data_IF_985396459607
#
_entry.id   IF_985396459607
#
_cell.length_a   1.000
_cell.length_b   1.000
_cell.length_c   1.000
_cell.angle_alpha   90.00
_cell.angle_beta   90.00
_cell.angle_gamma   90.00
#
_symmetry.space_group_name_H-M   'P 1'
#
loop_
_entity.id
_entity.type
_entity.pdbx_description
1 polymer ?
#
# COMPACT_ATOMS: atom_id res chain seq x y z
N UNK A 1 -8.97 4.99 -4.47
CA UNK A 1 -8.12 5.24 -3.37
C UNK A 1 -6.62 4.74 -3.45
N UNK A 2 -5.39 4.94 -3.51
CA UNK A 2 -4.19 4.14 -3.82
C UNK A 2 -3.45 3.87 -2.47
N UNK A 3 -3.45 4.91 -1.46
CA UNK A 3 -3.15 4.63 -0.44
C UNK A 3 -3.53 5.20 0.69
N UNK A 4 -4.13 4.27 1.55
CA UNK A 4 -4.48 5.19 3.28
C UNK A 4 -3.33 4.47 4.22
N UNK A 5 -2.16 5.49 4.95
CA UNK A 5 -2.11 5.33 6.20
C UNK A 5 -2.36 6.26 7.15
N UNK A 6 -1.76 5.54 8.18
CA UNK A 6 -2.20 6.46 9.64
C UNK A 6 -1.06 6.28 10.25
N UNK A 7 -0.07 7.39 9.92
CA UNK A 7 0.43 7.41 11.28
C UNK A 7 0.63 7.96 12.49
N UNK A 8 0.68 7.03 13.90
CA UNK A 8 0.96 7.56 15.41
C UNK A 8 1.77 8.04 15.95
N UNK A 9 2.94 7.92 14.94
CA UNK A 9 4.25 8.56 15.24
C UNK A 9 4.51 9.81 14.97
N UNK A 10 3.71 10.67 14.14
CA UNK A 10 3.89 11.69 13.75
C UNK A 10 4.07 13.08 15.20
N UNK A 11 5.14 13.55 15.55
CA UNK A 11 5.15 13.94 16.48
C UNK A 11 6.33 15.19 16.15
N UNK A 12 6.49 16.53 15.97
CA UNK A 12 7.37 17.20 15.84
C UNK A 12 7.65 18.85 16.45
N UNK A 13 8.19 19.10 16.68
CA UNK A 13 8.06 21.03 17.13
C UNK A 13 8.10 21.30 16.04
N UNK A 14 6.81 22.57 16.51
CA UNK A 14 6.32 23.62 16.17
C UNK A 14 6.86 24.94 16.11
N UNK A 15 7.70 26.30 15.52
CA UNK A 15 7.80 27.19 15.88
C UNK A 15 7.29 28.24 15.06
N UNK A 16 6.76 29.66 15.38
CA UNK A 16 6.24 30.25 14.26
C UNK A 16 7.66 30.85 13.45
N UNK A 17 6.89 31.44 12.27
CA UNK A 17 7.84 32.05 11.36
C UNK A 17 9.13 30.75 11.15
N UNK A 18 9.25 29.56 11.67
CA UNK A 18 10.43 29.53 11.40
C UNK A 18 10.55 28.69 10.02
N UNK A 19 11.53 29.15 9.17
CA UNK A 19 11.49 28.57 7.87
C UNK A 19 11.58 26.61 7.67
N UNK A 20 10.88 26.62 6.44
CA UNK A 20 11.10 24.82 6.35
C UNK A 20 12.09 24.50 5.17
N UNK A 21 12.98 24.07 5.98
CA UNK A 21 14.36 23.29 5.43
C UNK A 21 14.41 21.92 5.41
N UNK A 22 14.35 21.46 4.22
CA UNK A 22 14.36 20.28 3.77
C UNK A 22 16.31 19.83 3.33
N UNK A 23 16.95 18.60 3.61
CA UNK A 23 17.69 18.45 3.35
C UNK A 23 18.05 16.86 3.02
N UNK A 24 18.23 16.54 2.09
CA UNK A 24 18.65 15.21 1.56
C UNK A 24 19.84 14.09 2.49
N UNK A 25 20.34 14.93 2.68
CA UNK A 25 21.86 14.43 3.33
C UNK A 25 21.48 14.24 5.05
N UNK A 26 20.67 14.96 5.39
CA UNK A 26 20.85 15.04 6.70
C UNK A 26 19.73 15.50 7.22
N UNK A 27 18.98 14.96 8.48
CA UNK A 27 17.47 15.66 9.04
C UNK A 27 17.75 16.48 10.08
N UNK A 28 17.82 17.77 9.78
CA UNK A 28 17.61 18.79 10.03
C UNK A 28 16.60 18.79 10.97
N UNK A 29 15.27 18.94 10.54
CA UNK A 29 13.75 19.27 11.36
C UNK A 29 12.97 17.59 11.27
N UNK A 30 12.41 17.15 11.94
CA UNK A 30 11.68 16.36 11.93
C UNK A 30 10.26 16.51 11.28
N UNK A 31 9.24 17.92 11.43
CA UNK A 31 8.58 18.18 10.74
C UNK A 31 8.64 17.95 8.40
N UNK A 32 10.16 18.83 8.72
CA UNK A 32 10.06 18.74 7.19
C UNK A 32 10.74 17.33 6.34
N UNK A 33 11.34 16.48 7.75
CA UNK A 33 11.52 14.85 7.43
C UNK A 33 10.23 13.97 6.99
N UNK A 34 9.36 14.23 7.64
CA UNK A 34 8.54 13.06 8.01
C UNK A 34 7.64 13.71 6.62
N UNK A 35 7.52 15.01 6.43
CA UNK A 35 6.74 15.90 4.94
C UNK A 35 7.32 14.90 4.00
N UNK A 36 8.82 15.09 3.84
CA UNK A 36 9.62 14.56 2.75
C UNK A 36 9.32 13.38 2.62
N UNK A 37 9.36 12.33 3.41
CA UNK A 37 9.15 11.11 3.37
C UNK A 37 7.73 10.57 2.96
N UNK A 38 6.46 11.62 3.42
CA UNK A 38 5.35 11.08 2.82
C UNK A 38 5.35 11.32 1.59
N UNK A 39 5.68 11.95 0.83
CA UNK A 39 5.55 12.92 -0.42
C UNK A 39 6.35 11.74 -1.04
N UNK A 40 7.55 11.23 -0.92
CA UNK A 40 8.63 10.05 -1.84
C UNK A 40 7.83 9.10 -1.80
N UNK A 41 7.03 8.61 -0.70
CA UNK A 41 6.16 7.19 -0.76
C UNK A 41 4.87 7.78 -1.58
N UNK A 42 4.26 8.64 -1.45
CA UNK A 42 3.30 8.96 -2.26
C UNK A 42 3.61 8.76 -3.90
N UNK A 43 4.86 9.74 -4.09
CA UNK A 43 5.22 9.15 -5.74
C UNK A 43 5.74 8.07 -5.77
N UNK A 44 6.28 7.31 -5.43
CA UNK A 44 6.25 5.75 -5.19
C UNK A 44 5.68 4.60 -5.33
N UNK A 45 4.50 4.85 -4.82
CA UNK A 45 3.24 4.35 -5.22
C UNK A 45 2.68 4.93 -6.66
N UNK A 46 2.14 6.12 -6.95
CA UNK A 46 1.77 6.56 -7.77
C UNK A 46 2.42 6.05 -8.85
N UNK A 47 3.98 5.99 -9.18
CA UNK A 47 4.99 5.46 -10.14
C UNK A 47 4.41 4.24 -11.05
N UNK A 48 4.65 3.55 -9.28
CA UNK A 48 4.26 1.95 -9.46
C UNK A 48 2.91 1.01 -10.09
N UNK A 49 2.01 2.45 -10.29
CA UNK A 49 0.24 2.33 -10.84
C UNK A 49 0.69 2.64 -12.37
N UNK A 50 1.85 3.18 -12.75
CA UNK A 50 1.70 3.19 -13.91
C UNK A 50 2.93 2.22 -14.39
N UNK A 51 3.91 1.86 -13.83
CA UNK A 51 5.25 0.61 -14.80
C UNK A 51 4.99 -0.01 -13.42
N UNK A 52 5.41 -1.35 -13.72
CA UNK A 52 6.29 -2.54 -12.85
C UNK A 52 7.41 -1.94 -12.14
N UNK A 53 7.16 -1.96 -11.09
CA UNK A 53 8.64 -1.26 -10.13
C UNK A 53 8.93 0.30 -10.46
N UNK A 54 7.82 1.14 -10.96
CA UNK A 54 8.93 2.76 -11.39
C UNK A 54 8.83 3.88 -10.43
N UNK A 55 8.47 3.35 -9.27
CA UNK A 55 8.51 4.26 -8.34
C UNK A 55 9.67 3.69 -7.06
N UNK A 56 10.51 2.55 -7.95
CA UNK A 56 12.18 2.49 -6.91
C UNK A 56 13.00 4.06 -6.47
N UNK A 57 13.02 4.72 -7.57
CA UNK A 57 13.68 6.40 -7.10
C UNK A 57 13.07 6.64 -6.07
N UNK A 58 11.70 6.69 -5.73
CA UNK A 58 11.49 7.63 -4.54
C UNK A 58 11.09 6.81 -3.21
N UNK A 59 10.86 5.93 -3.45
CA UNK A 59 11.11 4.66 -2.18
C UNK A 59 12.74 4.60 -1.82
N UNK A 60 13.58 4.51 -2.59
CA UNK A 60 14.93 4.87 -2.15
C UNK A 60 15.69 6.30 -1.39
N UNK A 61 14.35 7.34 -1.75
CA UNK A 61 14.43 8.34 -1.43
C UNK A 61 14.27 8.15 -0.13
N UNK A 62 12.89 7.81 0.04
CA UNK A 62 12.08 7.94 1.31
C UNK A 62 12.66 7.08 2.57
N UNK A 63 13.75 5.80 2.17
CA UNK A 63 14.59 4.96 2.70
C UNK A 63 15.67 5.76 3.06
N UNK A 64 16.67 6.45 2.55
CA UNK A 64 17.64 7.49 2.80
C UNK A 64 17.18 8.45 3.99
N UNK A 65 15.73 8.82 4.03
CA UNK A 65 15.44 9.72 5.38
C UNK A 65 15.14 9.29 6.38
N UNK A 66 14.73 7.66 6.37
CA UNK A 66 14.58 6.85 7.13
C UNK A 66 15.83 6.21 8.00
N UNK A 67 17.04 6.04 7.57
CA UNK A 67 18.65 5.86 7.77
C UNK A 67 19.19 7.23 8.10
N UNK A 68 19.27 8.73 7.61
CA UNK A 68 19.13 9.71 8.05
C UNK A 68 18.55 10.09 9.68
N UNK A 69 17.12 9.42 9.92
CA UNK A 69 16.67 9.83 10.96
C UNK A 69 17.15 8.68 12.25
N UNK A 70 17.64 7.56 11.98
CA UNK A 70 17.86 7.00 13.22
C UNK A 70 18.42 7.43 14.32
N UNK A 71 18.81 8.25 14.72
CA UNK A 71 18.84 8.92 15.83
C UNK A 71 18.54 10.19 16.45
N UNK A 72 17.35 10.26 15.55
CA UNK A 72 16.08 11.11 15.88
C UNK A 72 15.60 10.57 17.12
N UNK A 73 15.02 11.94 18.02
CA UNK A 73 14.36 11.56 19.39
C UNK A 73 12.88 10.99 18.99
N UNK A 74 12.35 11.60 18.28
CA UNK A 74 10.84 11.23 17.64
C UNK A 74 10.86 9.89 17.27
N UNK A 75 9.83 9.63 17.12
CA UNK A 75 9.14 8.06 17.33
C UNK A 75 9.14 7.88 15.73
N UNK A 76 8.92 6.46 15.22
CA UNK A 76 8.48 6.27 13.64
C UNK A 76 9.74 5.88 12.68
N UNK A 77 11.04 6.00 13.66
CA UNK A 77 11.88 6.17 12.16
C UNK A 77 12.71 4.58 12.31
N UNK A 78 12.99 4.04 13.61
CA UNK A 78 13.67 3.17 14.01
C UNK A 78 12.98 1.73 14.24
N UNK A 79 13.58 1.01 14.04
CA UNK A 79 13.02 -0.67 13.68
C UNK A 79 12.23 -1.29 15.09
N UNK A 80 12.61 -1.11 15.84
CA UNK A 80 12.47 -1.38 16.97
C UNK A 80 11.50 -0.74 18.18
N UNK A 81 10.77 0.29 17.40
CA UNK A 81 9.70 1.08 17.71
C UNK A 81 8.18 0.69 17.93
N UNK A 82 8.40 0.19 16.82
CA UNK A 82 7.02 -0.56 16.24
C UNK A 82 7.40 -1.36 14.96
N UNK A 83 6.25 -2.81 14.52
CA UNK A 83 6.10 -3.07 13.55
C UNK A 83 5.78 -2.64 12.74
N UNK A 84 4.63 -1.60 12.91
CA UNK A 84 4.09 -0.86 11.61
C UNK A 84 4.56 1.20 12.03
N UNK A 85 5.41 1.08 11.19
CA UNK A 85 5.92 3.08 11.37
C UNK A 85 6.79 2.94 9.91
N UNK A 86 7.34 4.05 10.10
CA UNK A 86 7.66 4.82 8.26
C UNK A 86 9.22 4.23 8.38
N UNK A 87 9.81 3.12 9.30
CA UNK A 87 10.79 2.39 9.00
C UNK A 87 10.61 0.99 8.01
N UNK A 88 9.39 0.25 9.15
CA UNK A 88 9.02 -0.85 7.99
C UNK A 88 8.06 -0.59 6.89
N UNK A 89 7.27 0.75 6.50
CA UNK A 89 6.80 1.05 5.86
C UNK A 89 8.04 1.33 4.31
N UNK A 90 8.82 1.44 4.04
CA UNK A 90 10.27 1.53 3.09
C UNK A 90 10.49 0.15 3.44
N UNK A 91 11.34 -0.36 3.95
CA UNK A 91 11.83 -1.88 4.18
C UNK A 91 10.69 -2.96 3.38
N UNK A 92 9.68 -2.77 3.94
CA UNK A 92 8.60 -3.79 3.07
C UNK A 92 8.09 -3.30 2.15
N UNK A 93 8.38 -2.73 1.30
CA UNK A 93 8.06 -2.01 -0.07
C UNK A 93 9.35 -2.72 -0.89
N UNK A 94 10.38 -2.15 -0.65
CA UNK A 94 12.36 -2.81 -1.18
C UNK A 94 12.42 -3.90 -1.14
N UNK A 95 11.94 -4.82 -0.09
CA UNK A 95 12.35 -5.76 0.05
C UNK A 95 11.89 -6.72 -0.60
N UNK A 96 13.00 -7.51 -1.84
CA UNK A 96 12.56 -8.44 -2.78
C UNK A 96 11.59 -9.84 -2.68
N UNK A 97 11.63 -10.00 -1.44
CA UNK A 97 10.61 -10.71 -0.91
C UNK A 97 9.34 -10.63 -1.01
N UNK A 98 8.77 -9.72 -1.29
CA UNK A 98 7.70 -8.93 -1.07
C UNK A 98 7.18 -8.61 -2.46
N UNK A 99 8.39 -8.53 -3.71
CA UNK A 99 8.36 -7.74 -4.90
C UNK A 99 7.12 -7.99 -5.07
N UNK A 100 5.82 -8.94 -5.17
CA UNK A 100 4.89 -9.40 -5.83
C UNK A 100 3.83 -8.46 -5.44
N UNK A 101 3.91 -7.44 -4.48
CA UNK A 101 3.66 -6.63 -3.73
C UNK A 101 3.22 -5.64 -4.57
N UNK A 102 4.74 -5.00 -5.12
CA UNK A 102 4.34 -3.80 -6.54
C UNK A 102 3.93 -4.16 -7.49
N UNK A 103 4.15 -5.52 -7.81
CA UNK A 103 3.62 -6.18 -9.02
C UNK A 103 2.19 -6.20 -9.04
N UNK A 104 1.30 -6.63 -7.92
CA UNK A 104 0.23 -6.24 -7.68
C UNK A 104 -0.31 -4.80 -7.73
N UNK A 105 0.57 -3.81 -7.83
CA UNK A 105 -0.01 -2.80 -7.68
C UNK A 105 -0.16 -1.95 -9.28
N UNK A 106 1.05 -2.64 -10.00
CA UNK A 106 1.04 -2.15 -11.35
C UNK A 106 -0.25 -2.67 -12.33
N UNK A 107 -0.69 -3.87 -12.05
CA UNK A 107 -1.41 -4.99 -12.35
C UNK A 107 -2.84 -4.31 -12.16
N UNK A 108 -2.84 -4.44 -11.01
CA UNK A 108 -4.17 -4.11 -10.10
C UNK A 108 -4.76 -2.46 -10.79
N UNK A 109 -3.75 -1.38 -11.09
CA UNK A 109 -4.18 -0.15 -11.35
C UNK A 109 -4.22 -0.14 -13.34
N UNK A 110 -3.14 -0.31 -13.81
CA UNK A 110 -3.09 -0.03 -14.69
C UNK A 110 -3.74 -1.18 -16.15
N UNK A 111 -3.30 -3.01 -15.21
CA UNK A 111 -4.20 -3.49 -16.39
C UNK A 111 -5.59 -3.87 -15.96
N UNK A 112 -5.65 -3.48 -14.14
CA UNK A 112 -7.17 -3.91 -14.01
C UNK A 112 -8.12 -2.55 -14.03
N UNK A 113 -8.02 -1.33 -13.68
CA UNK A 113 -8.62 -0.51 -13.55
C UNK A 113 -8.91 0.67 -14.48
N UNK A 114 -7.41 0.76 -14.92
CA UNK A 114 -7.72 1.52 -16.18
C UNK A 114 -8.48 0.74 -17.21
N UNK A 115 -7.99 -0.76 -17.25
CA UNK A 115 -8.88 -1.52 -18.36
C UNK A 115 -10.55 -1.59 -18.03
N UNK A 116 -10.81 -1.41 -17.65
CA UNK A 116 -12.40 -1.88 -17.15
C UNK A 116 -13.30 -0.72 -17.69
N UNK A 117 -12.70 0.41 -17.64
CA UNK A 117 -13.46 1.20 -18.22
C UNK A 117 -13.57 0.94 -19.92
N UNK A 118 -12.73 0.38 -20.79
CA UNK A 118 -12.78 -0.24 -22.10
C UNK A 118 -13.40 -1.60 -22.16
N UNK A 119 -12.73 -2.69 -20.89
CA UNK A 119 -12.89 -3.80 -21.50
C UNK A 119 -13.06 -4.40 -19.75
N UNK A 120 -14.51 -4.55 -19.42
CA UNK A 120 -14.66 -4.64 -17.66
C UNK A 120 -14.47 -6.24 -17.65
N UNK A 121 -14.60 -7.02 -18.53
CA UNK A 121 -14.28 -8.53 -18.28
C UNK A 121 -13.01 -8.94 -18.01
N UNK A 122 -11.84 -8.09 -19.11
CA UNK A 122 -10.72 -8.22 -18.83
C UNK A 122 -9.95 -7.41 -17.41
N UNK A 123 -10.43 -6.34 -17.49
CA UNK A 123 -9.81 -5.42 -16.72
C UNK A 123 -10.28 -5.94 -14.65
N UNK A 124 -11.67 -6.58 -15.11
CA UNK A 124 -11.73 -7.42 -13.29
C UNK A 124 -11.46 -9.04 -13.16
N UNK A 125 -10.93 -9.48 -14.53
CA UNK A 125 -9.86 -10.76 -14.65
C UNK A 125 -8.30 -10.51 -14.02
N UNK A 126 -7.97 -9.06 -14.40
CA UNK A 126 -6.53 -8.47 -14.41
C UNK A 126 -6.28 -8.37 -12.88
N UNK A 127 -7.34 -7.95 -11.95
CA UNK A 127 -7.65 -7.70 -10.67
C UNK A 127 -8.06 -8.58 -9.92
N UNK A 128 -8.87 -9.74 -10.55
CA UNK A 128 -8.67 -11.07 -9.75
C UNK A 128 -6.93 -11.58 -10.02
N UNK A 129 -6.38 -11.61 -10.49
CA UNK A 129 -4.86 -12.18 -10.93
C UNK A 129 -3.91 -11.39 -10.02
N UNK A 130 -4.14 -10.19 -9.86
CA UNK A 130 -3.18 -9.39 -9.21
C UNK A 130 -3.48 -9.79 -7.24
N UNK A 131 -4.58 -10.08 -7.07
CA UNK A 131 -5.01 -10.41 -5.78
C UNK A 131 -4.08 -12.07 -5.47
N UNK A 132 -3.45 -12.89 -6.72
CA UNK A 132 -2.90 -14.18 -6.39
C UNK A 132 -1.59 -13.31 -5.90
N UNK A 133 -0.95 -12.44 -6.67
CA UNK A 133 0.30 -11.45 -5.61
C UNK A 133 0.55 -10.94 -4.62
N UNK A 134 -0.80 -10.79 -4.05
CA UNK A 134 -1.08 -10.54 -2.75
C UNK A 134 -1.21 -11.64 -1.76
N UNK A 135 -1.31 -12.89 -2.65
CA UNK A 135 -1.57 -14.09 -1.47
C UNK A 135 -0.01 -14.38 -1.63
N UNK A 136 0.63 -14.54 -2.49
CA UNK A 136 1.80 -14.77 -2.13
C UNK A 136 2.63 -14.34 -1.06
N UNK A 137 2.45 -12.84 -1.05
CA UNK A 137 3.10 -12.03 -0.07
C UNK A 137 2.24 -12.49 1.26
N UNK A 138 1.24 -12.45 1.53
CA UNK A 138 0.82 -13.14 2.90
C UNK A 138 1.08 -14.24 3.19
N UNK A 139 1.35 -15.23 2.15
CA UNK A 139 1.55 -16.35 2.41
C UNK A 139 3.24 -16.58 2.74
N UNK A 140 3.88 -15.40 2.63
CA UNK A 140 5.39 -15.51 3.01
C UNK A 140 5.63 -14.66 4.37
N UNK A 141 4.42 -13.55 4.73
CA UNK A 141 4.17 -12.97 5.90
C UNK A 141 3.11 -12.16 6.27
N UNK A 142 2.10 -12.89 7.05
CA UNK A 142 0.66 -12.82 6.91
C UNK A 142 1.13 -11.56 7.45
N UNK A 143 1.46 -10.68 8.48
CA UNK A 143 1.38 -9.58 9.12
C UNK A 143 2.14 -8.58 8.63
N UNK A 144 2.57 -8.41 7.51
CA UNK A 144 3.63 -7.73 7.16
C UNK A 144 2.62 -5.97 6.46
N UNK A 145 2.95 -4.85 6.99
CA UNK A 145 2.65 -3.54 6.95
C UNK A 145 1.77 -3.34 6.12
N UNK A 146 2.43 -3.48 4.74
CA UNK A 146 2.38 -3.15 3.23
C UNK A 146 0.49 -3.99 3.02
N UNK A 147 0.56 -5.34 3.66
CA UNK A 147 -1.08 -5.58 3.39
C UNK A 147 -2.29 -4.93 3.90
N UNK A 148 -1.87 -4.84 4.93
CA UNK A 148 -2.72 -4.09 5.70
C UNK A 148 -3.25 -2.70 4.87
N UNK A 149 -2.22 -2.39 4.44
CA UNK A 149 -2.62 -1.09 4.02
C UNK A 149 -3.05 -1.22 2.62
N UNK A 150 -2.79 -2.07 1.79
CA UNK A 150 -3.35 -2.46 0.61
C UNK A 150 -5.06 -2.63 1.17
N UNK A 151 -5.08 -3.38 2.20
CA UNK A 151 -6.89 -3.39 2.50
C UNK A 151 -7.48 -2.53 2.61
N UNK A 152 -6.74 -1.51 4.01
CA UNK A 152 -6.84 -0.22 3.95
C UNK A 152 -7.68 0.35 3.25
N UNK A 153 -7.25 0.34 1.83
CA UNK A 153 -6.96 1.13 1.07
C UNK A 153 -8.62 0.83 -0.27
N UNK A 154 -8.46 -0.52 -0.34
CA UNK A 154 -8.79 -1.46 -1.53
C UNK A 154 -10.42 -2.51 -1.12
N UNK A 155 -10.35 -2.56 0.20
CA UNK A 155 -11.25 -3.48 0.47
C UNK A 155 -12.78 -3.05 0.11
N UNK A 156 -13.04 -1.70 0.03
CA UNK A 156 -14.59 -1.50 -0.42
C UNK A 156 -14.46 -1.25 -1.90
N UNK A 157 -13.32 -1.19 -2.70
CA UNK A 157 -13.38 -1.03 -4.38
C UNK A 157 -13.46 -2.27 -4.84
N UNK A 158 -12.99 -3.45 -4.02
CA UNK A 158 -13.16 -5.05 -4.15
C UNK A 158 -14.16 -5.88 -4.18
N UNK A 159 -15.11 -5.05 -3.08
CA UNK A 159 -16.39 -5.30 -3.09
C UNK A 159 -17.26 -4.90 -4.36
N UNK A 160 -16.73 -3.31 -4.89
CA UNK A 160 -18.06 -2.72 -5.99
C UNK A 160 -17.15 -3.47 -7.08
N UNK A 161 -16.16 -3.63 -7.51
CA UNK A 161 -15.79 -4.44 -8.64
C UNK A 161 -16.17 -6.02 -8.77
N UNK A 162 -16.16 -6.32 -7.91
CA UNK A 162 -16.76 -7.97 -7.65
C UNK A 162 -17.97 -8.38 -7.40
N UNK A 163 -18.90 -7.39 -6.65
CA UNK A 163 -20.27 -7.71 -6.95
C UNK A 163 -20.90 -7.72 -8.35
N UNK A 164 -19.97 -7.28 -9.28
CA UNK A 164 -20.53 -7.75 -10.70
C UNK A 164 -20.03 -8.89 -11.66
N UNK A 165 -19.44 -9.43 -11.26
CA UNK A 165 -18.54 -10.72 -11.11
C UNK A 165 -19.40 -11.97 -11.50
N UNK A 166 -19.00 -12.67 -12.95
CA UNK A 166 -20.09 -14.50 -12.60
C UNK A 166 -19.25 -15.05 -11.39
N UNK A 167 -20.37 -16.25 -11.04
CA UNK A 167 -20.12 -16.82 -10.09
C UNK A 167 -18.94 -17.95 -10.24
N UNK A 168 -18.32 -17.81 -10.78
CA UNK A 168 -17.10 -18.76 -10.36
C UNK A 168 -15.55 -18.09 -10.43
N UNK A 169 -15.55 -16.21 -10.91
CA UNK A 169 -14.36 -15.81 -10.76
C UNK A 169 -14.85 -15.28 -9.60
N UNK A 170 -16.38 -15.00 -8.59
CA UNK A 170 -16.31 -14.36 -7.61
C UNK A 170 -15.78 -15.13 -6.27
N UNK A 171 -16.28 -16.47 -6.79
CA UNK A 171 -15.84 -17.60 -5.46
C UNK A 171 -14.45 -17.42 -5.58
N UNK A 172 -13.56 -17.62 -6.55
CA UNK A 172 -12.34 -17.74 -6.41
C UNK A 172 -11.67 -16.27 -5.60
N UNK A 173 -12.19 -15.22 -5.84
CA UNK A 173 -11.96 -13.92 -5.21
C UNK A 173 -11.96 -14.37 -3.71
N UNK A 174 -13.39 -14.22 -3.70
CA UNK A 174 -13.81 -14.65 -2.11
C UNK A 174 -12.76 -15.87 -0.97
N UNK A 175 -12.62 -16.92 -1.55
CA UNK A 175 -11.29 -17.35 -1.30
C UNK A 175 -9.74 -16.86 -1.12
N UNK A 176 -9.50 -16.12 -1.99
CA UNK A 176 -8.73 -15.54 -1.93
C UNK A 176 -8.64 -14.15 -0.54
N UNK A 177 -10.14 -13.60 -0.80
CA UNK A 177 -10.39 -12.45 0.46
C UNK A 177 -10.16 -13.11 1.34
N UNK A 178 -10.72 -14.45 2.04
CA UNK A 178 -11.16 -14.88 2.95
C UNK A 178 -9.77 -15.23 3.54
N UNK A 179 -8.44 -15.64 2.68
CA UNK A 179 -7.72 -15.86 3.30
C UNK A 179 -6.77 -14.93 3.85
N UNK A 180 -6.06 -14.04 2.81
CA UNK A 180 -5.73 -12.28 3.15
C UNK A 180 -6.14 -11.50 4.29
N UNK A 181 -8.01 -11.51 4.31
CA UNK A 181 -7.91 -10.06 4.38
C UNK A 181 -9.57 -10.77 5.43
N UNK A 182 -9.25 -11.69 6.49
CA UNK A 182 -10.16 -11.87 7.14
C UNK A 182 -10.99 -11.06 8.44
N UNK A 183 -10.46 -10.40 8.34
CA UNK A 183 -11.17 -8.66 9.33
C UNK A 183 -12.39 -8.37 8.42
N UNK A 184 -11.78 -8.07 7.14
CA UNK A 184 -13.14 -7.54 6.53
C UNK A 184 -14.17 -8.74 6.14
N UNK A 185 -13.92 -9.82 6.85
CA UNK A 185 -14.92 -10.95 5.65
C UNK A 185 -16.18 -10.72 5.94
N UNK A 186 -17.05 -9.59 6.61
CA UNK A 186 -17.81 -9.61 6.84
C UNK A 186 -18.28 -8.34 5.50
N UNK A 187 -17.45 -7.10 5.10
CA UNK A 187 -17.62 -6.71 4.21
C UNK A 187 -17.47 -7.49 2.91
N UNK A 188 -16.78 -8.51 2.93
CA UNK A 188 -16.68 -9.41 1.43
C UNK A 188 -18.05 -10.23 1.29
N UNK A 189 -18.83 -10.47 2.22
CA UNK A 189 -20.27 -11.03 2.29
C UNK A 189 -21.28 -10.46 1.15
N UNK A 190 -20.98 -9.51 1.20
CA UNK A 190 -21.41 -8.26 0.16
C UNK A 190 -21.20 -8.72 -1.42
N UNK A 191 -19.92 -9.03 -1.41
CA UNK A 191 -20.13 -10.11 -2.87
C UNK A 191 -20.73 -11.17 -3.53
N UNK A 192 -21.52 -11.88 -2.25
CA UNK A 192 -22.19 -12.65 -2.35
C UNK A 192 -23.59 -12.15 -2.60
N UNK A 193 -24.04 -11.41 -1.81
CA UNK A 193 -25.42 -11.29 -1.50
C UNK A 193 -25.92 -10.75 -2.27
N UNK A 194 -25.51 -9.95 -3.64
CA UNK A 194 -25.51 -8.61 -4.61
C UNK A 194 -26.44 -10.04 -5.95
N UNK A 195 -26.82 -11.45 -5.46
CA UNK A 195 -27.50 -12.53 -6.26
C UNK A 195 -29.11 -12.23 -5.93
N UNK A 196 -29.32 -11.58 -5.06
CA UNK A 196 -30.73 -11.86 -4.90
C UNK A 196 -31.68 -10.39 -5.32
N UNK A 197 -31.06 -9.82 -6.47
CA UNK A 197 -31.55 -8.15 -6.39
C UNK A 197 -31.70 -8.25 -8.08
#
# INVERSE_FOLDING_TARGET
>A
TILNIKDNDFQCRYAEFEPLEFNESFNKSNLTSVLAFYAYVILGFDYDTFSLEGGTPFFEKAQAIVNNSQNAREKGWKAFESERNRYWLTENILNKSYSDYRKCMYTYHRQGLDLLVQKTEEGRANIAESLRDIQKVFRRRPSVYILQMFFDAKADELVNVFSKSFPDERNRVLAILNEVDPSNGSKYKKISDNQDM
#
